data_IF_108926951605
#
_entry.id   IF_108926951605
#
_cell.length_a   1.000
_cell.length_b   1.000
_cell.length_c   1.000
_cell.angle_alpha   90.00
_cell.angle_beta   90.00
_cell.angle_gamma   90.00
#
_symmetry.space_group_name_H-M   'P 1'
#
loop_
_entity.id
_entity.type
_entity.pdbx_description
1 polymer ?
#
# COMPACT_ATOMS: atom_id res chain seq x y z
N UNK A 1 3.66 26.10 40.53
CA UNK A 1 5.10 25.59 39.44
C UNK A 1 4.92 24.45 39.76
N UNK A 2 5.40 23.78 39.26
CA UNK A 2 5.86 22.41 40.21
C UNK A 2 7.41 22.02 39.69
N UNK A 3 8.29 21.28 40.86
CA UNK A 3 9.63 21.21 40.56
C UNK A 3 9.26 19.44 40.90
N UNK A 4 10.75 18.81 39.96
CA UNK A 4 10.64 17.80 39.85
C UNK A 4 11.57 17.16 41.15
N UNK A 5 10.76 16.08 41.49
CA UNK A 5 11.31 15.54 42.93
C UNK A 5 12.92 15.23 42.83
N UNK A 6 12.94 14.46 41.63
CA UNK A 6 14.72 13.90 41.60
C UNK A 6 15.43 14.88 40.72
N UNK A 7 15.34 15.60 39.89
CA UNK A 7 16.05 16.59 38.93
C UNK A 7 16.55 18.01 39.74
N UNK A 8 15.58 18.67 40.64
CA UNK A 8 15.25 19.93 40.81
C UNK A 8 14.94 21.11 39.89
N UNK A 9 14.78 20.54 38.38
CA UNK A 9 14.30 21.50 37.70
C UNK A 9 12.63 21.94 38.10
N UNK A 10 12.17 23.30 37.91
CA UNK A 10 11.32 23.80 37.30
C UNK A 10 10.83 23.26 36.53
N UNK A 11 9.56 22.96 36.10
CA UNK A 11 8.75 22.22 35.45
C UNK A 11 7.45 22.38 35.12
N UNK A 12 7.14 22.65 33.72
CA UNK A 12 5.48 23.30 33.08
C UNK A 12 4.53 22.52 33.75
N UNK A 13 3.61 23.65 33.79
CA UNK A 13 2.23 22.39 34.11
C UNK A 13 1.36 21.51 33.55
N UNK A 14 1.82 21.34 32.23
CA UNK A 14 1.36 21.12 31.42
C UNK A 14 2.17 19.21 31.13
N UNK A 15 3.35 19.33 31.80
CA UNK A 15 3.91 18.17 31.37
C UNK A 15 3.66 16.95 32.65
N UNK A 16 3.19 16.24 32.62
CA UNK A 16 2.87 14.59 33.38
C UNK A 16 4.15 14.25 33.60
N UNK A 17 5.00 14.16 33.51
CA UNK A 17 6.75 13.37 33.52
C UNK A 17 7.95 14.49 33.55
N UNK A 18 9.19 14.38 34.39
CA UNK A 18 10.27 15.61 33.91
C UNK A 18 10.88 14.58 32.58
N UNK A 19 11.56 15.60 31.36
CA UNK A 19 11.68 15.16 30.19
C UNK A 19 13.25 14.72 30.94
N UNK A 20 14.23 14.82 31.91
CA UNK A 20 15.25 15.06 32.03
C UNK A 20 15.47 13.53 32.80
N UNK A 21 14.39 13.04 33.37
CA UNK A 21 14.47 12.11 34.52
C UNK A 21 13.25 10.99 33.92
N UNK A 22 12.34 11.49 33.57
CA UNK A 22 11.03 10.54 33.40
C UNK A 22 10.49 10.37 34.79
N UNK A 23 10.63 11.16 35.73
CA UNK A 23 9.94 10.97 37.15
C UNK A 23 8.78 11.63 36.80
N UNK A 24 7.42 11.04 37.31
CA UNK A 24 6.51 11.26 37.36
C UNK A 24 6.06 13.62 38.30
N UNK A 25 5.87 14.37 38.02
CA UNK A 25 5.08 15.96 37.79
C UNK A 25 4.26 15.61 39.25
N UNK A 26 5.07 15.48 39.97
CA UNK A 26 3.42 15.36 41.39
C UNK A 26 3.64 16.70 42.21
N UNK A 27 2.59 17.95 42.18
CA UNK A 27 2.24 19.21 42.35
C UNK A 27 0.50 19.03 43.06
N UNK A 28 0.88 18.51 44.76
CA UNK A 28 -0.52 18.63 45.06
C UNK A 28 -1.44 19.96 45.45
N UNK A 29 -0.47 20.85 44.98
CA UNK A 29 -1.22 22.30 45.15
C UNK A 29 -1.50 22.54 44.05
N UNK A 30 -0.73 22.45 42.78
CA UNK A 30 -1.35 22.40 41.62
C UNK A 30 -1.56 21.13 40.64
N UNK A 31 -2.65 20.54 40.82
CA UNK A 31 -2.24 18.89 40.43
C UNK A 31 -2.64 19.18 38.37
N UNK A 32 -2.04 18.16 37.58
CA UNK A 32 -2.04 18.21 36.35
C UNK A 32 -3.40 18.01 35.55
N UNK A 33 -3.24 19.09 35.06
CA UNK A 33 -4.39 19.87 33.89
C UNK A 33 -4.05 19.09 32.62
N UNK A 34 -5.30 18.05 31.85
CA UNK A 34 -4.96 17.44 30.73
C UNK A 34 -5.22 18.84 29.39
N UNK A 35 -6.07 19.40 29.77
CA UNK A 35 -6.52 20.93 28.75
C UNK A 35 -5.61 21.87 28.84
N UNK A 36 -4.89 22.12 29.75
CA UNK A 36 -3.62 22.86 29.47
C UNK A 36 -2.74 23.07 28.06
N UNK A 37 -2.27 23.62 27.13
CA UNK A 37 -1.73 23.09 25.88
C UNK A 37 -0.14 22.83 26.36
N UNK A 38 -0.58 21.42 25.90
CA UNK A 38 1.50 21.04 25.57
C UNK A 38 2.20 21.90 25.10
N UNK A 39 3.89 22.22 25.51
CA UNK A 39 4.33 22.92 25.05
C UNK A 39 5.03 22.02 23.71
N UNK A 40 4.88 20.75 23.34
CA UNK A 40 5.36 19.99 22.21
C UNK A 40 4.20 19.77 21.62
N UNK A 41 3.79 20.56 20.54
CA UNK A 41 2.61 20.44 19.63
C UNK A 41 2.89 19.04 18.75
N UNK A 42 2.11 18.17 19.06
CA UNK A 42 2.12 17.35 17.64
C UNK A 42 1.72 17.55 16.64
N UNK A 43 1.75 18.99 16.05
CA UNK A 43 1.66 19.01 14.84
C UNK A 43 2.84 19.43 13.87
N UNK A 44 3.81 19.67 14.72
CA UNK A 44 5.27 19.73 14.79
C UNK A 44 5.43 18.38 14.31
N UNK A 45 5.62 17.49 14.86
CA UNK A 45 5.99 16.20 14.72
C UNK A 45 5.34 15.74 13.45
N UNK A 46 4.47 15.85 13.33
CA UNK A 46 3.44 15.35 11.97
C UNK A 46 3.91 16.08 11.05
N UNK A 47 3.90 17.62 10.87
CA UNK A 47 4.44 18.15 9.92
C UNK A 47 6.44 17.61 9.48
N UNK A 48 7.02 17.57 10.85
CA UNK A 48 7.97 17.08 10.14
C UNK A 48 8.50 15.58 9.54
N UNK A 49 7.81 14.84 9.88
CA UNK A 49 7.59 12.96 9.47
C UNK A 49 6.81 12.97 8.04
N UNK A 50 6.25 14.37 7.78
CA UNK A 50 5.59 14.69 6.22
C UNK A 50 6.76 15.01 5.47
N UNK A 51 7.61 15.90 5.76
CA UNK A 51 8.55 17.05 5.32
C UNK A 51 10.02 15.61 4.49
N UNK A 52 9.75 14.68 6.08
CA UNK A 52 10.97 14.07 5.51
C UNK A 52 10.59 13.01 4.70
N UNK A 53 9.23 12.63 4.85
CA UNK A 53 8.66 11.79 3.31
C UNK A 53 9.16 11.94 2.57
N UNK A 54 8.68 13.31 2.21
CA UNK A 54 8.42 13.89 0.70
C UNK A 54 10.13 14.70 0.35
N UNK A 55 11.09 14.42 1.51
CA UNK A 55 12.68 14.71 0.73
C UNK A 55 13.48 14.02 0.78
N UNK A 56 12.66 12.83 1.43
CA UNK A 56 13.30 10.98 0.89
C UNK A 56 12.66 10.51 -0.21
N UNK A 57 11.40 11.09 -0.80
CA UNK A 57 10.54 10.66 -1.80
C UNK A 57 11.52 11.42 -3.35
N UNK A 58 11.90 12.51 -2.83
CA UNK A 58 12.78 13.62 -4.10
C UNK A 58 14.06 12.83 -4.31
N UNK A 59 14.62 12.72 -3.19
CA UNK A 59 16.13 12.17 -3.28
C UNK A 59 16.29 10.80 -4.05
N UNK A 60 15.02 9.48 -3.37
CA UNK A 60 14.76 8.79 -4.25
C UNK A 60 14.49 8.95 -5.93
N UNK A 61 13.75 9.98 -6.36
CA UNK A 61 13.71 10.51 -7.40
C UNK A 61 14.85 10.46 -8.19
N UNK A 62 15.64 11.60 -7.54
CA UNK A 62 16.98 12.03 -8.30
C UNK A 62 17.50 10.78 -8.70
N UNK A 63 18.21 9.82 -7.57
CA UNK A 63 18.68 8.72 -8.00
C UNK A 63 17.99 7.52 -9.03
N UNK A 64 17.00 7.31 -9.23
CA UNK A 64 16.49 7.28 -10.05
C UNK A 64 16.61 7.78 -11.30
N UNK A 65 16.36 8.96 -11.46
CA UNK A 65 16.85 9.51 -12.78
C UNK A 65 18.10 9.67 -12.83
N UNK A 66 18.45 9.75 -12.61
CA UNK A 66 20.38 9.78 -12.42
C UNK A 66 20.49 8.54 -13.35
N UNK A 67 20.56 7.43 -12.19
CA UNK A 67 20.33 5.56 -13.11
C UNK A 67 20.09 5.65 -14.46
N UNK A 68 18.81 6.26 -14.31
CA UNK A 68 18.29 6.23 -15.98
C UNK A 68 18.53 6.79 -17.49
N UNK A 69 19.42 7.89 -16.68
CA UNK A 69 20.24 8.72 -17.75
C UNK A 69 21.62 7.85 -18.01
N UNK A 70 22.24 7.52 -16.98
CA UNK A 70 23.42 6.83 -17.25
C UNK A 70 23.32 5.32 -18.09
N UNK A 71 22.27 4.84 -17.75
CA UNK A 71 21.74 3.66 -19.07
C UNK A 71 21.65 3.84 -20.05
N UNK A 72 21.09 5.25 -20.10
CA UNK A 72 20.58 5.40 -21.72
C UNK A 72 21.78 5.93 -22.13
N UNK A 73 22.36 7.10 -21.73
CA UNK A 73 23.91 6.90 -22.13
C UNK A 73 25.20 6.03 -22.46
N UNK A 74 24.93 5.25 -21.41
CA UNK A 74 25.73 4.04 -21.81
C UNK A 74 25.41 3.55 -22.99
N UNK A 75 23.80 2.94 -23.40
CA UNK A 75 23.29 2.47 -24.58
C UNK A 75 23.70 2.97 -25.35
N UNK A 76 23.51 4.20 -25.59
CA UNK A 76 24.16 5.16 -26.62
C UNK A 76 25.09 4.87 -27.78
N UNK A 77 26.41 4.77 -26.07
CA UNK A 77 27.77 4.63 -26.29
C UNK A 77 27.76 3.23 -26.84
N UNK A 78 27.53 2.73 -26.44
CA UNK A 78 28.15 1.12 -27.29
C UNK A 78 27.12 0.35 -28.33
N UNK A 79 26.04 0.90 -28.60
CA UNK A 79 25.28 0.29 -29.45
C UNK A 79 24.34 1.59 -30.24
N UNK A 80 24.55 2.43 -30.57
CA UNK A 80 23.89 3.66 -31.16
C UNK A 80 22.22 3.77 -31.04
N UNK A 81 21.76 2.89 -30.52
CA UNK A 81 20.43 2.57 -30.46
C UNK A 81 20.14 1.82 -29.26
N UNK A 82 18.71 2.62 -28.94
CA UNK A 82 17.73 2.27 -27.80
C UNK A 82 17.34 0.85 -27.77
N UNK A 83 18.21 -0.23 -27.40
CA UNK A 83 18.13 -1.91 -27.09
C UNK A 83 17.57 -2.12 -25.87
N UNK A 84 18.44 -2.21 -24.94
CA UNK A 84 18.39 -2.38 -23.64
C UNK A 84 17.98 -1.29 -22.65
N UNK A 85 17.91 -0.57 -22.98
CA UNK A 85 18.20 0.68 -21.70
C UNK A 85 16.37 1.46 -21.36
N UNK A 86 15.83 0.57 -22.49
CA UNK A 86 14.21 0.66 -22.65
C UNK A 86 13.95 0.22 -21.45
N UNK A 87 14.19 -1.17 -21.42
CA UNK A 87 13.53 -1.66 -20.30
C UNK A 87 14.26 -1.27 -18.86
N UNK A 88 15.39 -0.44 -18.48
CA UNK A 88 15.67 -0.47 -17.40
C UNK A 88 14.59 1.27 -16.79
N UNK A 89 14.75 2.47 -17.93
CA UNK A 89 14.00 3.65 -18.21
C UNK A 89 12.50 2.96 -17.54
N UNK A 90 11.70 2.19 -18.84
CA UNK A 90 10.22 1.76 -18.28
C UNK A 90 10.38 1.27 -16.76
N UNK A 91 10.79 0.30 -16.75
CA UNK A 91 10.74 -0.12 -15.20
C UNK A 91 11.23 0.85 -13.58
N UNK A 92 12.04 1.49 -13.97
CA UNK A 92 12.91 3.00 -12.62
C UNK A 92 11.20 3.76 -13.32
N UNK A 93 10.65 4.22 -14.38
CA UNK A 93 9.39 4.68 -14.48
C UNK A 93 8.11 4.01 -13.71
N UNK A 94 8.17 2.74 -13.90
CA UNK A 94 6.95 1.95 -13.50
C UNK A 94 7.04 2.27 -11.76
N UNK A 95 8.07 1.56 -11.15
CA UNK A 95 8.70 1.84 -10.14
C UNK A 95 8.48 3.19 -8.87
N UNK A 96 8.34 4.15 -9.99
CA UNK A 96 8.75 5.26 -9.29
C UNK A 96 6.76 5.73 -8.91
N UNK A 97 6.29 5.42 -10.00
CA UNK A 97 5.04 6.05 -10.28
C UNK A 97 4.05 4.99 -9.06
N UNK A 98 4.30 3.62 -9.09
CA UNK A 98 3.86 2.55 -8.20
C UNK A 98 3.97 3.01 -6.47
N UNK A 99 5.52 2.99 -6.19
CA UNK A 99 5.33 3.32 -5.24
C UNK A 99 5.87 5.00 -4.52
N UNK A 100 6.55 5.54 -5.43
CA UNK A 100 7.04 7.25 -4.91
C UNK A 100 5.87 8.46 -4.78
N UNK A 101 4.80 8.02 -6.13
CA UNK A 101 3.95 8.94 -6.31
C UNK A 101 3.00 8.65 -4.91
N UNK A 102 2.53 7.65 -4.53
CA UNK A 102 1.63 7.96 -3.41
C UNK A 102 1.87 8.48 -2.37
N UNK A 103 3.37 8.40 -1.67
CA UNK A 103 3.96 8.49 -0.80
C UNK A 103 4.21 10.00 -0.61
N UNK A 104 4.57 11.01 -1.94
CA UNK A 104 4.24 11.99 -1.82
C UNK A 104 2.87 12.94 -2.28
N UNK A 105 1.92 12.07 -2.76
CA UNK A 105 0.70 12.33 -2.73
C UNK A 105 -0.08 11.94 -1.36
N UNK A 106 -0.54 11.93 -0.56
CA UNK A 106 -0.95 11.07 0.86
C UNK A 106 -2.65 11.81 0.43
N UNK A 107 -2.81 12.70 -0.59
CA UNK A 107 -4.56 12.94 -0.32
C UNK A 107 -5.09 12.67 -1.90
N UNK A 108 -4.84 11.80 -2.88
CA UNK A 108 -5.48 11.81 -3.44
C UNK A 108 -6.62 10.24 -3.35
N UNK A 109 -7.79 10.21 -4.46
CA UNK A 109 -8.76 9.78 -4.58
C UNK A 109 -8.39 8.12 -4.35
N UNK A 110 -8.41 6.86 -3.75
CA UNK A 110 -8.04 5.81 -3.92
C UNK A 110 -8.51 5.49 -5.50
N UNK A 111 -9.90 5.56 -6.13
CA UNK A 111 -9.84 4.93 -7.27
C UNK A 111 -8.79 5.77 -8.60
N UNK A 112 -8.22 7.21 -8.01
CA UNK A 112 -7.52 7.79 -8.96
C UNK A 112 -6.07 7.06 -9.07
N UNK A 113 -5.72 6.63 -7.66
CA UNK A 113 -4.48 6.15 -7.69
C UNK A 113 -4.56 4.24 -8.38
N UNK A 114 -5.55 3.70 -8.45
CA UNK A 114 -6.02 2.13 -9.00
C UNK A 114 -5.60 2.90 -10.53
N UNK A 115 -6.74 3.40 -10.86
CA UNK A 115 -6.68 3.84 -12.46
C UNK A 115 -5.02 3.87 -13.23
N UNK A 116 -4.63 5.34 -12.06
CA UNK A 116 -2.77 5.52 -12.51
C UNK A 116 -2.21 4.38 -12.06
N UNK A 117 -2.09 3.27 -11.48
CA UNK A 117 -1.76 1.94 -11.53
C UNK A 117 -1.93 1.32 -12.98
N UNK A 118 -2.89 1.15 -13.05
CA UNK A 118 -3.81 0.32 -14.49
C UNK A 118 -2.94 0.96 -15.22
N UNK A 119 -2.98 2.10 -15.62
CA UNK A 119 -2.70 2.95 -16.72
C UNK A 119 -1.16 2.85 -16.92
N UNK A 120 -0.32 2.84 -15.55
CA UNK A 120 1.09 2.84 -15.85
C UNK A 120 1.37 1.29 -16.22
N UNK A 121 0.61 0.26 -15.78
CA UNK A 121 0.81 -1.00 -15.93
C UNK A 121 1.12 -1.55 -17.56
N UNK A 122 -0.10 -0.86 -17.58
CA UNK A 122 0.03 -0.89 -18.94
C UNK A 122 0.56 -0.37 -20.59
N UNK A 123 1.01 0.65 -19.28
CA UNK A 123 2.16 1.23 -20.35
C UNK A 123 3.30 1.18 -20.50
N UNK A 124 3.76 0.78 -19.34
CA UNK A 124 4.90 -0.36 -19.21
C UNK A 124 4.98 -1.83 -19.95
N UNK A 125 4.41 -2.56 -19.73
CA UNK A 125 3.90 -3.55 -20.93
C UNK A 125 4.13 -3.64 -22.03
N UNK A 126 3.10 -2.03 -23.08
CA UNK A 126 3.00 -1.78 -23.86
C UNK A 126 4.64 -1.47 -24.59
N UNK A 127 5.27 -0.97 -23.51
CA UNK A 127 6.38 -0.52 -24.02
C UNK A 127 7.55 -1.81 -23.98
N UNK A 128 7.33 -2.79 -23.67
CA UNK A 128 8.08 -4.02 -23.81
C UNK A 128 7.73 -4.78 -24.76
N UNK A 129 6.44 -4.56 -24.95
CA UNK A 129 5.83 -4.94 -26.43
C UNK A 129 6.33 -4.69 -27.52
N UNK A 130 6.67 -3.15 -27.84
CA UNK A 130 7.43 -2.55 -28.51
C UNK A 130 8.50 -2.89 -28.78
N UNK A 131 9.58 -3.11 -27.60
CA UNK A 131 10.96 -3.82 -27.70
C UNK A 131 10.76 -5.24 -28.26
N UNK A 132 9.60 -6.34 -28.04
CA UNK A 132 9.27 -7.41 -28.78
C UNK A 132 9.57 -7.71 -30.09
N UNK A 133 10.05 -7.62 -31.08
CA UNK A 133 9.46 -7.67 -32.54
C UNK A 133 8.54 -8.88 -33.12
N UNK A 134 7.81 -9.79 -32.05
CA UNK A 134 7.07 -10.46 -32.70
C UNK A 134 5.89 -11.34 -31.71
N UNK A 135 5.54 -10.14 -30.54
CA UNK A 135 4.89 -9.88 -29.40
C UNK A 135 3.24 -10.09 -29.58
N UNK A 136 2.46 -11.31 -29.73
CA UNK A 136 0.69 -10.33 -29.82
C UNK A 136 0.41 -10.81 -28.53
N UNK A 137 1.35 -11.22 -27.07
CA UNK A 137 1.00 -11.58 -25.75
C UNK A 137 0.53 -9.82 -25.11
N UNK A 138 1.16 -8.89 -25.50
CA UNK A 138 0.47 -7.95 -24.68
C UNK A 138 -1.31 -7.72 -25.15
N UNK A 139 -1.38 -8.40 -25.87
CA UNK A 139 -3.22 -8.33 -26.28
C UNK A 139 -3.90 -9.53 -25.65
N UNK A 140 -3.11 -10.22 -25.61
CA UNK A 140 -4.08 -11.96 -25.72
C UNK A 140 -3.63 -12.19 -24.35
N UNK A 141 -2.76 -11.68 -23.14
CA UNK A 141 -2.68 -12.03 -21.48
C UNK A 141 -2.44 -11.10 -21.03
N UNK A 142 -1.54 -9.85 -21.26
CA UNK A 142 -1.07 -9.12 -20.33
C UNK A 142 -2.01 -8.35 -20.08
N UNK A 143 -2.79 -7.20 -21.63
CA UNK A 143 -3.54 -6.38 -21.07
C UNK A 143 -5.04 -7.49 -20.36
N UNK A 144 -5.81 -8.24 -20.57
CA UNK A 144 -6.44 -9.01 -20.07
C UNK A 144 -6.15 -9.36 -18.50
N UNK A 145 -5.22 -9.59 -18.54
CA UNK A 145 -4.44 -9.86 -16.91
C UNK A 145 -4.36 -8.67 -16.05
N UNK A 146 -4.08 -7.47 -16.47
CA UNK A 146 -3.79 -6.21 -15.60
C UNK A 146 -5.56 -5.40 -15.43
N UNK A 147 -6.33 -6.05 -16.63
CA UNK A 147 -7.98 -5.33 -16.47
C UNK A 147 -8.34 -6.25 -15.53
N UNK A 148 -8.16 -7.48 -15.76
CA UNK A 148 -8.98 -8.22 -14.48
C UNK A 148 -8.53 -7.67 -12.91
N UNK A 149 -7.41 -7.79 -12.86
CA UNK A 149 -6.91 -7.19 -11.07
C UNK A 149 -7.30 -5.80 -11.07
N UNK A 150 -6.96 -4.90 -12.43
CA UNK A 150 -7.32 -3.24 -11.89
C UNK A 150 -9.01 -3.50 -11.56
N UNK A 151 -9.85 -3.86 -12.44
CA UNK A 151 -11.41 -4.09 -11.90
C UNK A 151 -11.43 -4.80 -10.86
N UNK A 152 -11.11 -5.72 -10.27
CA UNK A 152 -10.89 -6.55 -9.14
C UNK A 152 -10.56 -5.45 -7.89
N UNK A 153 -9.41 -5.10 -8.09
CA UNK A 153 -8.95 -3.75 -7.24
C UNK A 153 -9.82 -2.69 -6.60
N UNK A 154 -10.46 -2.05 -8.37
CA UNK A 154 -11.51 -0.99 -8.21
C UNK A 154 -12.96 -1.47 -7.64
N UNK A 155 -13.19 -2.09 -7.70
CA UNK A 155 -14.47 -2.92 -6.82
C UNK A 155 -14.53 -2.94 -5.67
N UNK A 156 -13.16 -3.62 -4.77
CA UNK A 156 -12.31 -3.59 -3.51
C UNK A 156 -12.26 -2.43 -3.23
N UNK A 157 -11.44 -1.38 -3.96
CA UNK A 157 -11.92 0.09 -3.35
C UNK A 157 -12.93 0.86 -3.15
N UNK A 158 -13.99 0.60 -4.19
CA UNK A 158 -15.60 1.16 -3.85
C UNK A 158 -16.25 0.94 -3.01
N UNK A 159 -16.17 -0.69 -2.64
CA UNK A 159 -17.22 -1.36 -1.67
C UNK A 159 -16.07 -0.83 -0.22
N UNK A 160 -15.04 -1.07 -0.22
CA UNK A 160 -14.24 -0.69 0.90
C UNK A 160 -14.79 0.43 1.18
N UNK A 161 -14.88 1.60 0.54
CA UNK A 161 -14.69 3.30 0.80
C UNK A 161 -16.95 3.75 0.60
N UNK A 162 -17.14 2.44 0.44
CA UNK A 162 -18.90 2.90 0.38
C UNK A 162 -19.37 2.10 1.74
N UNK A 163 -18.67 2.05 2.50
CA UNK A 163 -18.69 1.59 3.90
C UNK A 163 -19.72 0.50 4.11
N UNK A 164 -19.94 0.08 3.44
CA UNK A 164 -21.26 -0.97 2.70
C UNK A 164 -20.50 -2.82 4.11
N UNK A 165 -19.19 -2.48 3.98
CA UNK A 165 -18.83 -3.55 4.88
C UNK A 165 -17.80 -3.42 5.91
N UNK A 166 -17.71 -4.03 7.32
CA UNK A 166 -17.62 -3.44 8.79
C UNK A 166 -16.95 -4.68 9.31
N UNK A 167 -15.84 -4.11 9.86
CA UNK A 167 -14.89 -4.97 10.66
C UNK A 167 -14.19 -6.26 9.51
N UNK A 168 -14.12 -7.36 10.41
CA UNK A 168 -13.88 -8.49 9.20
C UNK A 168 -14.08 -8.68 8.12
N UNK A 169 -15.35 -8.26 7.53
CA UNK A 169 -16.16 -8.19 6.44
C UNK A 169 -15.16 -7.71 5.27
N UNK A 170 -14.20 -7.10 5.53
CA UNK A 170 -13.10 -5.94 4.96
C UNK A 170 -12.31 -7.37 4.36
N UNK A 171 -11.78 -7.66 5.76
CA UNK A 171 -10.39 -9.06 4.68
C UNK A 171 -11.27 -10.02 4.67
N UNK A 172 -12.25 -10.62 4.84
CA UNK A 172 -13.18 -11.44 4.26
C UNK A 172 -13.46 -11.31 2.41
N UNK A 173 -13.97 -10.09 2.20
CA UNK A 173 -13.77 -9.50 0.21
C UNK A 173 -12.33 -9.41 -0.07
N UNK A 174 -11.57 -9.35 0.26
CA UNK A 174 -10.30 -9.15 -0.29
C UNK A 174 -9.51 -10.45 -0.24
N UNK A 175 -10.12 -11.34 0.82
CA UNK A 175 -9.35 -12.91 0.32
C UNK A 175 -10.16 -13.39 -1.02
N UNK A 176 -11.34 -13.14 -0.80
CA UNK A 176 -12.04 -14.04 -1.71
C UNK A 176 -11.93 -13.14 -3.21
N UNK A 177 -11.21 -11.71 -3.22
CA UNK A 177 -11.61 -11.08 -4.10
C UNK A 177 -10.14 -11.92 -5.13
N UNK A 178 -8.88 -12.31 -3.92
CA UNK A 178 -7.48 -12.95 -4.84
C UNK A 178 -8.02 -14.16 -5.33
N UNK A 179 -9.09 -15.29 -4.89
CA UNK A 179 -9.48 -16.41 -4.97
C UNK A 179 -9.51 -16.42 -6.23
N UNK A 180 -10.55 -14.99 -6.74
CA UNK A 180 -10.86 -14.54 -7.87
C UNK A 180 -10.42 -14.46 -8.83
N UNK A 181 -9.08 -13.35 -8.87
CA UNK A 181 -8.01 -13.36 -9.41
C UNK A 181 -7.65 -14.50 -9.89
N UNK A 182 -7.02 -15.30 -8.94
CA UNK A 182 -6.13 -16.22 -9.49
C UNK A 182 -7.21 -17.53 -10.45
N UNK A 183 -8.13 -17.50 -10.28
CA UNK A 183 -8.95 -18.59 -11.36
C UNK A 183 -9.29 -17.51 -12.60
N UNK A 184 -9.43 -16.19 -12.58
CA UNK A 184 -9.36 -15.48 -13.70
C UNK A 184 -7.74 -15.21 -14.31
N UNK A 185 -6.99 -15.36 -13.83
CA UNK A 185 -5.63 -16.14 -13.97
C UNK A 185 -5.21 -17.11 -15.06
N UNK A 186 -5.72 -17.96 -14.58
CA UNK A 186 -6.11 -19.57 -15.11
C UNK A 186 -6.48 -19.68 -16.24
N UNK A 187 -7.65 -18.92 -16.33
CA UNK A 187 -9.06 -18.86 -17.78
C UNK A 187 -7.96 -17.90 -18.39
N UNK A 188 -7.32 -16.73 -18.49
CA UNK A 188 -6.15 -15.76 -19.04
C UNK A 188 -5.30 -16.88 -19.93
N UNK A 189 -4.95 -17.96 -19.06
CA UNK A 189 -3.61 -18.53 -19.28
C UNK A 189 -3.99 -19.67 -20.42
N UNK A 190 -5.31 -20.35 -20.00
CA UNK A 190 -5.43 -21.69 -20.78
C UNK A 190 -6.09 -21.19 -22.17
N UNK A 191 -7.03 -20.18 -21.80
CA UNK A 191 -7.33 -19.25 -23.42
C UNK A 191 -5.97 -18.69 -24.23
N UNK A 192 -4.84 -18.69 -23.80
CA UNK A 192 -3.46 -18.02 -24.46
C UNK A 192 -2.66 -19.26 -24.84
N UNK A 193 -2.72 -20.53 -24.17
CA UNK A 193 -1.65 -21.41 -24.36
C UNK A 193 -2.51 -22.66 -25.20
N UNK A 194 -3.76 -22.65 -24.92
CA UNK A 194 -4.45 -24.48 -25.35
C UNK A 194 -5.68 -23.86 -26.02
N UNK A 195 -6.45 -22.80 -25.96
CA UNK A 195 -7.74 -21.87 -26.70
C UNK A 195 -8.89 -22.91 -25.72
N UNK A 196 -8.94 -23.51 -25.32
CA UNK A 196 -9.82 -24.07 -24.48
C UNK A 196 -9.44 -24.28 -23.10
N UNK A 197 -10.30 -23.65 -21.96
CA UNK A 197 -10.31 -23.67 -20.29
C UNK A 197 -10.28 -24.94 -19.39
N UNK A 198 -9.22 -25.37 -18.78
CA UNK A 198 -8.81 -26.48 -18.05
C UNK A 198 -8.94 -26.01 -16.61
N UNK A 199 -9.35 -25.79 -16.04
CA UNK A 199 -9.40 -25.09 -14.42
C UNK A 199 -8.71 -26.32 -14.11
N UNK A 200 -7.52 -26.17 -13.50
CA UNK A 200 -6.48 -27.30 -12.90
C UNK A 200 -6.75 -26.80 -11.55
N UNK A 201 -5.56 -25.80 -11.34
CA UNK A 201 -4.84 -25.48 -9.76
C UNK A 201 -5.85 -23.74 -8.88
N UNK A 202 -6.52 -23.79 -9.98
CA UNK A 202 -6.98 -22.68 -9.28
C UNK A 202 -8.03 -23.03 -8.50
N UNK A 203 -8.82 -24.05 -8.47
CA UNK A 203 -10.14 -24.81 -7.58
C UNK A 203 -9.02 -24.98 -6.09
N UNK A 204 -8.00 -25.22 -6.20
CA UNK A 204 -7.07 -25.25 -4.74
C UNK A 204 -7.11 -24.23 -3.92
N UNK A 205 -6.75 -23.06 -5.20
CA UNK A 205 -7.03 -21.61 -4.14
C UNK A 205 -8.33 -20.58 -4.12
N UNK A 206 -9.39 -21.14 -5.23
CA UNK A 206 -10.53 -20.67 -4.78
C UNK A 206 -11.37 -21.25 -3.42
N UNK A 207 -11.63 -22.38 -3.19
CA UNK A 207 -12.30 -23.06 -2.57
C UNK A 207 -11.46 -22.94 -0.95
N UNK A 208 -10.70 -22.63 -0.91
CA UNK A 208 -10.19 -22.07 0.13
C UNK A 208 -10.04 -20.75 0.76
N UNK A 209 -10.03 -20.01 -0.22
CA UNK A 209 -10.15 -18.42 -0.08
C UNK A 209 -11.77 -17.98 0.26
N UNK A 210 -12.73 -18.99 -0.42
CA UNK A 210 -14.19 -18.33 -0.43
C UNK A 210 -14.18 -18.83 0.62
N UNK A 211 -13.97 -20.54 1.25
CA UNK A 211 -14.49 -20.41 2.89
C UNK A 211 -13.87 -19.85 3.72
N UNK A 212 -12.92 -18.98 3.67
CA UNK A 212 -12.24 -18.36 4.75
C UNK A 212 -12.84 -16.73 4.43
N UNK A 213 -13.25 -16.55 3.39
CA UNK A 213 -14.07 -15.65 3.61
C UNK A 213 -15.30 -15.56 4.12
N UNK A 214 -16.16 -16.24 3.76
CA UNK A 214 -17.36 -17.11 4.05
C UNK A 214 -17.48 -17.11 6.03
N UNK A 215 -16.32 -17.28 6.17
CA UNK A 215 -15.65 -17.67 8.27
C UNK A 215 -16.03 -16.00 8.66
N UNK A 216 -15.05 -15.65 7.82
CA UNK A 216 -15.06 -14.12 8.25
C UNK A 216 -16.47 -12.71 8.25
N UNK A 217 -17.04 -12.94 7.10
CA UNK A 217 -18.64 -12.81 6.96
C UNK A 217 -19.42 -13.48 8.09
N UNK A 218 -19.42 -14.27 8.30
CA UNK A 218 -20.21 -15.12 9.67
C UNK A 218 -19.51 -14.41 10.84
N UNK A 219 -18.19 -14.42 11.21
CA UNK A 219 -17.45 -13.96 12.57
C UNK A 219 -18.56 -12.50 12.68
N UNK A 220 -18.42 -11.72 11.59
CA UNK A 220 -18.69 -10.27 11.71
C UNK A 220 -20.06 -10.08 12.22
N UNK A 221 -21.03 -10.86 11.88
CA UNK A 221 -22.53 -11.20 11.87
C UNK A 221 -22.93 -11.94 13.28
N UNK A 222 -22.16 -12.36 13.62
CA UNK A 222 -22.22 -12.62 15.16
C UNK A 222 -21.61 -12.22 16.01
N UNK A 223 -21.59 -11.07 16.70
CA UNK A 223 -20.75 -10.39 17.78
C UNK A 223 -20.60 -11.35 18.98
N UNK A 224 -21.42 -12.73 19.09
CA UNK A 224 -20.99 -12.92 20.48
C UNK A 224 -19.97 -13.94 20.22
N UNK A 225 -20.03 -14.62 19.22
CA UNK A 225 -18.84 -15.43 18.39
C UNK A 225 -17.12 -14.57 18.51
N UNK A 226 -17.14 -12.99 18.42
CA UNK A 226 -16.56 -12.35 18.35
C UNK A 226 -15.96 -12.45 19.72
N UNK A 227 -16.49 -11.77 20.84
CA UNK A 227 -16.27 -11.93 21.50
C UNK A 227 -16.01 -12.82 22.59
N UNK A 228 -16.15 -14.37 22.92
CA UNK A 228 -16.12 -15.55 22.98
C UNK A 228 -14.72 -15.69 22.57
N UNK A 229 -14.42 -15.08 21.24
CA UNK A 229 -12.93 -15.65 20.29
C UNK A 229 -11.77 -14.63 21.43
N UNK A 230 -12.02 -13.59 21.63
CA UNK A 230 -11.33 -12.14 21.98
C UNK A 230 -11.26 -12.44 23.74
N UNK A 231 -12.19 -13.21 24.43
CA UNK A 231 -11.87 -13.36 25.68
C UNK A 231 -11.00 -14.45 25.80
N UNK A 232 -10.59 -15.40 24.77
CA UNK A 232 -9.86 -16.51 24.33
C UNK A 232 -8.05 -16.25 24.40
N UNK A 233 -8.45 -15.58 23.15
CA UNK A 233 -7.44 -14.95 23.27
C UNK A 233 -6.69 -14.10 24.32
N UNK A 234 -7.16 -13.44 24.75
CA UNK A 234 -6.67 -13.15 26.02
C UNK A 234 -6.35 -13.29 27.13
N UNK A 235 -5.94 -14.98 27.31
CA UNK A 235 -5.30 -15.85 28.25
C UNK A 235 -3.38 -15.58 27.91
#
# INVERSE_FOLDING_TARGET
>A
MAYCVNCGVELEKSLEHCPLCGVEAINPKEPYDPMLPKPYSTRIVRMQARVERRFSALIISVVFALAAVVCVMANLVYQDALTWSVYVVASLALIWVLALFPLIYTGMHPVAVVMLDICVLLLYLYVINLADSSADWYITLAMPQVLLYGVIALIDVLVLKGGIMVGWQRYGLVVMSVGAAMMGLEVILDLYNNMHVELGWSWFVIIPAFALGLIFFLIERKRELKDEILKRLRV
#
